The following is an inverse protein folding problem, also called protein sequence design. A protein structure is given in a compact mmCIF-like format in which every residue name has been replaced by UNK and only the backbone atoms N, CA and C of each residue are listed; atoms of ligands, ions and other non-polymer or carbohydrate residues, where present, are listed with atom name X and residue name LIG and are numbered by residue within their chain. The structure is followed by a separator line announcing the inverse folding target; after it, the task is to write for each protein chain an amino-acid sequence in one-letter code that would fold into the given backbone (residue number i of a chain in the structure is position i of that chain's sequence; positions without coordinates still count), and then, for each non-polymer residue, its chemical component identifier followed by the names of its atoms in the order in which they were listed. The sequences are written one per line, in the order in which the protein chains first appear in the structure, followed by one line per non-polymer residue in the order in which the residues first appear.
data_IF_385193666631
#
_entry.id   IF_385193666631
#
_cell.length_a   1.000
_cell.length_b   1.000
_cell.length_c   1.000
_cell.angle_alpha   90.00
_cell.angle_beta   90.00
_cell.angle_gamma   90.00
#
_symmetry.space_group_name_H-M   'P 1'
#
loop_
_entity.id
_entity.type
_entity.pdbx_description
1 polymer ?
#
# COMPACT_ATOMS: atom_id res chain seq x y z
N UNK A 1 -4.69 11.35 1.84
CA UNK A 1 -5.58 9.98 2.34
C UNK A 1 -5.90 10.50 3.61
N UNK A 2 -6.97 10.15 4.52
CA UNK A 2 -6.90 10.35 5.99
C UNK A 2 -5.99 9.01 6.76
N UNK A 3 -5.84 9.32 7.56
CA UNK A 3 -5.00 7.86 8.73
C UNK A 3 -6.33 7.23 9.01
N UNK A 4 -6.90 6.10 8.59
CA UNK A 4 -7.74 5.42 8.83
C UNK A 4 -7.77 4.15 8.36
N UNK A 5 -8.50 3.24 9.43
CA UNK A 5 -8.12 2.22 8.46
C UNK A 5 -9.38 1.46 8.06
N UNK A 6 -9.63 1.82 6.50
CA UNK A 6 -10.77 1.61 5.48
C UNK A 6 -10.96 0.38 5.59
N UNK A 7 -12.40 -0.05 5.11
CA UNK A 7 -12.72 -1.23 4.66
C UNK A 7 -12.09 -1.70 3.41
N UNK A 8 -12.34 -2.90 3.17
CA UNK A 8 -11.30 -3.52 1.70
C UNK A 8 -12.99 -2.85 0.67
N UNK A 9 -12.53 -2.25 -0.39
CA UNK A 9 -13.44 -2.43 -1.12
C UNK A 9 -14.05 -3.95 -1.82
N UNK A 10 -13.87 -4.99 -1.84
CA UNK A 10 -14.20 -6.50 -2.18
C UNK A 10 -14.59 -7.33 -0.36
N UNK A 11 -15.18 -8.31 -0.69
CA UNK A 11 -15.59 -9.17 -0.09
C UNK A 11 -13.41 -10.19 0.74
N UNK A 12 -13.71 -10.65 1.99
CA UNK A 12 -12.67 -11.47 1.89
C UNK A 12 -12.08 -12.29 1.53
N UNK A 13 -13.13 -13.22 0.57
CA UNK A 13 -12.80 -13.81 -0.27
C UNK A 13 -12.92 -13.69 -1.86
N UNK A 14 -12.93 -13.00 -2.17
CA UNK A 14 -13.03 -12.40 -3.54
C UNK A 14 -12.16 -12.47 -4.49
N UNK A 15 -10.60 -12.89 -3.57
CA UNK A 15 -9.65 -12.95 -4.42
C UNK A 15 -9.17 -14.45 -4.42
N UNK A 16 -9.92 -15.21 -3.86
CA UNK A 16 -9.69 -16.94 -4.08
C UNK A 16 -9.91 -17.04 -5.38
N UNK A 17 -9.11 -17.70 -6.03
CA UNK A 17 -8.18 -18.91 -5.48
C UNK A 17 -6.61 -18.26 -5.33
N UNK A 18 -6.26 -16.26 -5.67
CA UNK A 18 -5.00 -16.17 -5.41
C UNK A 18 -4.62 -15.60 -4.23
N UNK A 19 -5.10 -15.19 -3.25
CA UNK A 19 -4.89 -14.98 -2.15
C UNK A 19 -5.97 -15.49 -1.28
N UNK A 20 -6.13 -16.51 -0.14
CA UNK A 20 -7.07 -16.44 0.74
C UNK A 20 -7.59 -15.87 1.77
N UNK A 21 -8.86 -16.03 2.05
CA UNK A 21 -9.47 -15.30 2.92
C UNK A 21 -8.69 -15.69 4.31
N UNK A 22 -8.56 -16.52 4.99
CA UNK A 22 -7.24 -15.96 5.85
C UNK A 22 -6.28 -15.14 5.62
N UNK A 23 -6.04 -15.03 4.89
CA UNK A 23 -4.72 -14.38 4.47
C UNK A 23 -5.52 -12.68 4.69
N UNK A 24 -6.61 -12.29 3.90
CA UNK A 24 -6.73 -10.98 3.80
C UNK A 24 -7.37 -10.70 5.80
N UNK A 25 -7.94 -11.29 6.17
CA UNK A 25 -8.39 -11.44 7.31
C UNK A 25 -7.63 -11.15 8.36
N UNK A 26 -6.25 -11.48 8.24
CA UNK A 26 -5.13 -11.09 9.16
C UNK A 26 -4.66 -9.71 8.45
N UNK A 27 -3.98 -9.64 7.16
CA UNK A 27 -3.08 -8.78 6.96
C UNK A 27 -4.01 -7.30 6.72
N UNK A 28 -5.52 -7.65 6.50
CA UNK A 28 -6.49 -6.48 5.91
C UNK A 28 -6.88 -6.18 7.87
N UNK A 29 -7.58 -7.26 8.09
CA UNK A 29 -8.52 -6.80 9.50
C UNK A 29 -7.18 -7.11 10.62
N UNK A 30 -5.70 -7.35 10.87
CA UNK A 30 -4.74 -7.69 11.69
C UNK A 30 -3.68 -6.29 11.97
N UNK A 31 -2.73 -6.43 10.83
CA UNK A 31 -1.93 -5.91 10.52
C UNK A 31 -1.92 -4.69 9.45
N UNK A 32 -2.74 -4.28 9.12
CA UNK A 32 -2.76 -3.24 8.75
C UNK A 32 -3.44 -2.25 9.76
N UNK A 33 -4.67 -3.18 10.20
CA UNK A 33 -5.14 -2.09 11.47
C UNK A 33 -4.20 -1.61 12.83
N UNK A 34 -3.07 -2.69 12.84
CA UNK A 34 -2.37 -2.32 13.82
C UNK A 34 -1.05 -1.19 13.29
N UNK A 35 -0.93 -0.90 12.15
CA UNK A 35 -0.30 0.34 11.59
C UNK A 35 -0.86 1.30 12.07
N UNK A 36 -2.21 1.18 11.32
CA UNK A 36 -2.80 2.52 11.49
C UNK A 36 -3.10 2.98 13.31
N UNK A 37 -3.49 2.00 13.86
CA UNK A 37 -3.65 1.87 15.26
C UNK A 37 -2.75 3.10 16.04
N UNK A 38 -1.30 2.50 15.79
CA UNK A 38 0.33 2.85 16.32
C UNK A 38 0.50 4.15 15.78
N UNK A 39 0.14 4.63 14.16
CA UNK A 39 0.37 5.38 13.25
C UNK A 39 -0.60 7.03 14.46
N UNK A 40 -1.96 6.54 14.98
CA UNK A 40 -2.55 7.71 15.03
C UNK A 40 -2.37 8.03 16.64
N UNK A 41 -1.71 6.97 17.68
CA UNK A 41 -1.16 6.91 18.87
C UNK A 41 0.13 7.99 18.63
N UNK A 42 1.20 8.12 18.20
CA UNK A 42 2.58 8.70 18.04
C UNK A 42 2.27 9.84 17.37
N UNK A 43 1.34 10.05 15.96
CA UNK A 43 1.31 10.61 15.41
C UNK A 43 0.08 12.33 16.23
N UNK A 44 -0.46 11.42 17.01
CA UNK A 44 -1.22 13.16 18.30
C UNK A 44 -0.09 13.38 19.42
N UNK A 45 0.62 12.00 19.79
CA UNK A 45 1.60 12.67 20.67
C UNK A 45 2.61 13.83 20.56
N UNK A 46 2.64 14.23 18.24
CA UNK A 46 3.13 15.12 18.28
C UNK A 46 2.54 16.34 17.56
N UNK A 47 0.92 16.30 17.84
CA UNK A 47 0.03 17.12 17.88
C UNK A 47 -0.05 17.09 15.53
N UNK A 48 0.25 15.64 14.79
CA UNK A 48 -0.33 15.36 13.60
C UNK A 48 -1.28 14.98 13.13
N UNK A 49 -2.26 14.61 14.32
CA UNK A 49 -2.96 13.43 13.73
C UNK A 49 -4.71 14.14 12.95
N UNK A 50 -4.76 15.30 13.08
CA UNK A 50 -5.42 16.44 12.05
C UNK A 50 -4.69 16.20 10.49
N UNK A 51 -3.54 15.76 10.54
CA UNK A 51 -2.72 16.28 8.75
C UNK A 51 -2.93 15.20 7.89
N UNK A 52 -3.41 15.26 6.83
CA UNK A 52 -3.20 13.95 5.54
C UNK A 52 -2.31 13.11 5.78
N UNK A 53 -2.26 11.76 5.56
CA UNK A 53 -1.64 11.04 6.19
C UNK A 53 -0.08 10.85 5.26
N UNK A 54 -0.18 11.28 4.03
CA UNK A 54 1.35 11.83 3.17
C UNK A 54 1.97 12.72 3.82
N UNK A 55 1.74 14.09 4.27
CA UNK A 55 2.22 14.99 4.96
C UNK A 55 2.58 14.23 6.35
N UNK A 56 2.31 13.56 7.01
CA UNK A 56 2.97 13.11 8.34
C UNK A 56 3.59 11.80 8.03
N UNK A 57 3.54 11.16 6.85
CA UNK A 57 4.58 10.58 6.27
C UNK A 57 6.02 11.56 5.62
N UNK A 58 5.92 12.62 4.55
CA UNK A 58 7.16 13.18 5.27
C UNK A 58 7.67 14.16 5.52
N UNK A 59 6.84 14.32 6.81
CA UNK A 59 7.68 15.22 7.76
C UNK A 59 8.01 13.94 8.63
N UNK A 60 7.23 13.05 9.10
CA UNK A 60 8.15 11.89 9.81
C UNK A 60 9.59 11.91 9.00
N UNK A 61 9.23 11.56 7.80
CA UNK A 61 10.73 11.41 7.06
C UNK A 61 12.28 12.59 7.24
N UNK A 62 11.80 13.47 7.77
CA UNK A 62 12.80 14.59 8.16
C UNK A 62 13.52 14.03 9.60
N UNK A 63 13.39 13.51 10.19
CA UNK A 63 13.19 13.57 11.52
C UNK A 63 13.59 11.92 11.75
N UNK A 64 14.68 11.93 12.33
CA UNK A 64 14.97 10.57 12.42
C UNK A 64 14.46 10.40 13.99
N UNK A 65 13.93 11.14 14.71
CA UNK A 65 13.42 10.73 15.90
C UNK A 65 11.93 10.25 15.85
N UNK A 66 11.61 10.31 14.58
CA UNK A 66 9.99 10.14 14.42
C UNK A 66 10.46 8.77 13.47
N UNK A 67 11.34 7.56 13.27
CA UNK A 67 11.15 7.00 12.82
C UNK A 67 10.22 5.56 12.91
N UNK A 68 9.67 5.91 14.51
CA UNK A 68 8.55 4.57 14.44
C UNK A 68 7.20 5.38 13.83
N UNK A 69 6.74 6.43 13.72
CA UNK A 69 5.51 6.89 12.95
C UNK A 69 5.72 7.17 11.71
N UNK A 70 6.95 7.49 11.49
CA UNK A 70 7.66 6.98 9.58
C UNK A 70 6.87 5.59 9.46
N UNK A 71 7.62 4.57 10.11
CA UNK A 71 7.52 3.41 9.79
C UNK A 71 6.15 3.12 9.26
N UNK A 72 4.99 3.46 10.49
CA UNK A 72 3.71 2.77 10.36
C UNK A 72 2.83 3.39 10.01
N UNK A 73 3.02 4.41 9.64
CA UNK A 73 2.03 6.10 9.06
C UNK A 73 2.37 5.41 7.33
N UNK A 74 3.70 4.75 7.15
CA UNK A 74 4.23 4.36 5.78
C UNK A 74 3.75 3.06 5.54
N UNK A 75 3.67 1.99 6.40
CA UNK A 75 3.11 1.54 6.37
C UNK A 75 1.05 1.22 6.44
N UNK A 76 0.85 1.81 6.88
CA UNK A 76 -0.59 2.33 6.73
C UNK A 76 -0.92 2.35 5.33
N UNK A 77 -0.08 3.97 4.79
CA UNK A 77 -0.36 4.07 3.37
C UNK A 77 -0.12 2.91 2.30
N UNK A 78 1.14 2.06 2.58
CA UNK A 78 1.60 1.56 1.18
C UNK A 78 0.15 0.22 1.35
N UNK A 79 -0.12 -0.23 2.83
CA UNK A 79 -1.45 -1.17 2.45
C UNK A 79 -2.60 -0.68 2.18
N UNK A 80 -3.00 0.42 2.64
CA UNK A 80 -4.85 1.07 1.92
C UNK A 80 -4.47 0.90 0.31
N UNK A 81 -3.20 1.54 -0.61
CA UNK A 81 -2.80 1.66 -1.50
C UNK A 81 -2.88 -0.05 -2.39
N UNK A 82 -1.86 -0.88 -1.68
CA UNK A 82 -2.18 -1.98 -1.85
C UNK A 82 -3.63 -3.00 -2.33
N UNK A 83 -4.35 -2.76 -1.56
CA UNK A 83 -5.65 -3.28 -1.63
C UNK A 83 -6.51 -2.47 -2.59
N UNK A 84 -6.45 -1.43 -3.33
CA UNK A 84 -6.67 -0.50 -4.28
C UNK A 84 -6.13 -0.88 -5.50
N UNK A 85 -5.12 -1.69 -5.37
CA UNK A 85 -4.31 -2.17 -6.59
C UNK A 85 -4.98 -3.70 -7.00
N UNK A 86 -5.39 -4.25 -6.25
CA UNK A 86 -6.29 -5.23 -6.18
C UNK A 86 -7.83 -5.46 -6.69
N UNK A 87 -8.05 -6.57 -7.16
CA UNK A 87 -9.62 -6.72 -7.60
C UNK A 87 -10.16 -7.92 -7.79
N UNK A 88 -11.29 -8.44 -7.70
CA UNK A 88 -11.94 -9.84 -8.08
C UNK A 88 -11.74 -9.70 -9.27
N UNK A 89 -10.96 -10.76 -10.54
CA UNK A 89 -10.94 -10.80 -11.63
C UNK A 89 -10.62 -9.52 -12.37
N UNK A 90 -8.95 -9.90 -11.74
CA UNK A 90 -7.96 -8.92 -12.10
C UNK A 90 -7.01 -9.28 -12.73
N UNK A 91 -5.84 -9.01 -13.06
CA UNK A 91 -4.51 -9.68 -14.14
C UNK A 91 -5.30 -9.14 -15.69
N UNK A 92 -4.80 -9.39 -16.84
CA UNK A 92 -5.27 -9.23 -17.76
C UNK A 92 -3.67 -7.91 -18.30
N UNK A 93 -3.53 -7.18 -19.04
CA UNK A 93 -3.06 -6.18 -19.26
C UNK A 93 -3.84 -4.92 -19.62
N UNK A 94 -2.72 -3.93 -19.05
CA UNK A 94 -3.67 -2.45 -19.09
C UNK A 94 -3.75 -1.84 -20.82
N UNK A 95 -4.32 -1.22 -20.36
CA UNK A 95 -5.22 -0.31 -21.82
C UNK A 95 -4.88 1.04 -21.60
N UNK A 96 -5.41 1.94 -22.93
CA UNK A 96 -5.34 3.20 -22.90
C UNK A 96 -3.97 3.86 -22.48
N UNK A 97 -3.75 4.54 -21.81
CA UNK A 97 -2.63 5.66 -21.65
C UNK A 97 -1.52 4.70 -20.65
N UNK A 98 -1.96 4.20 -19.80
CA UNK A 98 -1.29 3.42 -19.01
C UNK A 98 -0.53 2.11 -20.12
N UNK A 99 -1.12 1.58 -20.66
CA UNK A 99 -0.24 0.48 -21.79
C UNK A 99 0.63 1.45 -22.58
N UNK A 100 0.29 2.39 -23.27
CA UNK A 100 1.37 3.19 -24.27
C UNK A 100 2.56 3.71 -23.07
N UNK A 101 2.50 4.40 -21.88
CA UNK A 101 3.30 4.83 -21.56
C UNK A 101 4.35 3.46 -20.51
N UNK A 102 3.70 2.12 -20.50
CA UNK A 102 4.42 1.27 -20.31
C UNK A 102 5.02 0.61 -21.77
N UNK A 103 4.95 0.58 -22.75
CA UNK A 103 5.57 0.09 -23.84
C UNK A 103 6.50 1.91 -24.43
N UNK A 104 6.34 2.39 -23.81
CA UNK A 104 7.38 3.85 -24.25
C UNK A 104 8.26 3.81 -23.21
N UNK A 105 8.12 2.94 -21.73
CA UNK A 105 9.61 3.19 -21.43
C UNK A 105 10.07 2.05 -20.75
N UNK A 106 8.98 0.60 -21.05
CA UNK A 106 9.68 -0.19 -20.83
C UNK A 106 9.75 -1.14 -21.89
N UNK A 107 9.51 -0.52 -23.24
CA UNK A 107 9.57 -1.31 -24.40
C UNK A 107 8.55 -2.39 -24.67
N UNK A 108 8.50 -2.71 -24.17
CA UNK A 108 6.47 -3.91 -23.95
C UNK A 108 6.18 -4.38 -22.74
N UNK A 109 4.76 -4.35 -22.48
CA UNK A 109 4.58 -5.09 -21.25
C UNK A 109 5.19 -6.96 -20.43
N UNK A 110 5.31 -7.11 -21.96
CA UNK A 110 6.16 -8.59 -21.07
C UNK A 110 7.44 -8.09 -20.95
N UNK A 111 8.52 -7.11 -20.97
CA UNK A 111 9.89 -6.49 -20.62
C UNK A 111 9.29 -5.78 -19.05
N UNK A 112 8.31 -5.00 -19.09
CA UNK A 112 7.64 -4.61 -17.83
C UNK A 112 7.26 -5.67 -16.85
N UNK A 113 6.71 -6.94 -16.98
CA UNK A 113 6.50 -7.94 -16.64
C UNK A 113 7.97 -8.85 -15.65
N UNK A 114 8.73 -9.00 -16.40
CA UNK A 114 10.20 -9.11 -16.23
C UNK A 114 10.61 -8.41 -14.96
N UNK A 115 10.91 -6.99 -15.76
CA UNK A 115 11.56 -6.18 -14.46
C UNK A 115 10.79 -6.01 -13.65
N UNK A 116 9.58 -5.99 -13.15
CA UNK A 116 8.69 -6.35 -11.75
C UNK A 116 8.77 -7.29 -11.10
N UNK A 117 8.63 -8.56 -11.48
CA UNK A 117 8.76 -9.61 -11.10
C UNK A 117 10.53 -10.52 -10.67
N UNK A 118 11.33 -9.29 -11.29
CA UNK A 118 13.18 -9.56 -11.16
C UNK A 118 13.21 -9.25 -9.43
N UNK A 119 13.43 -10.56 -8.90
CA UNK A 119 13.75 -10.62 -7.45
C UNK A 119 15.15 -9.00 -7.35
N UNK A 120 14.57 -8.17 -6.50
CA UNK A 120 15.75 -7.35 -6.55
C UNK A 120 16.93 -7.55 -5.25
N UNK A 121 17.92 -7.51 -5.84
CA UNK A 121 19.56 -7.79 -4.70
C UNK A 121 19.07 -6.78 -3.30
N UNK A 122 18.50 -6.93 -2.85
CA UNK A 122 18.31 -6.40 -1.38
C UNK A 122 20.43 -6.18 -1.39
N UNK A 123 21.19 -4.59 -1.48
CA UNK A 123 21.77 -4.46 -1.77
C UNK A 123 21.95 -3.70 -0.27
#
# INVERSE_FOLDING_TARGET
MQLTHASLPYAYDALEPHMSRATLEAHHGRHHRAYVDKAKVLAKEIRMDDMPLEQIIQQAAKNAHQRDLLNNAAQAWNHAFFWRCLRPDGGGRPDGDLAKRIDATFGSYDEFVDVFTRPGRCG
#
